data_IF_032040506086
#
_entry.id   IF_032040506086
#
_cell.length_a   1.000
_cell.length_b   1.000
_cell.length_c   1.000
_cell.angle_alpha   90.00
_cell.angle_beta   90.00
_cell.angle_gamma   90.00
#
_symmetry.space_group_name_H-M   'P 1'
#
loop_
_entity.id
_entity.type
_entity.pdbx_description
1 polymer ?
#
# COMPACT_ATOMS: atom_id res chain seq x y z
N UNK A 1 -14.58 -4.60 -1.21
CA UNK A 1 -13.98 -4.32 -0.41
C UNK A 1 -13.27 -4.62 0.87
N UNK A 2 -11.85 -4.85 0.95
CA UNK A 2 -11.46 -5.41 2.08
C UNK A 2 -11.22 -3.78 2.61
N UNK A 3 -10.88 -4.46 4.50
CA UNK A 3 -9.73 -3.24 5.14
C UNK A 3 -8.87 -4.07 5.81
N UNK A 4 -7.38 -3.66 5.90
CA UNK A 4 -6.38 -4.37 6.56
C UNK A 4 -5.71 -2.90 7.31
N UNK A 5 -5.10 -4.10 8.53
CA UNK A 5 -4.13 -3.00 9.41
C UNK A 5 -2.50 -2.94 9.50
N UNK A 6 -1.81 -2.04 8.97
CA UNK A 6 -1.02 -1.94 8.46
C UNK A 6 0.10 -1.53 10.14
N UNK A 7 0.53 -2.77 10.82
CA UNK A 7 0.91 -2.18 12.01
C UNK A 7 2.90 -1.80 12.03
N UNK A 8 2.68 -1.05 11.86
CA UNK A 8 4.13 0.12 11.41
C UNK A 8 5.08 -0.14 12.95
N UNK A 9 6.33 -0.67 12.64
CA UNK A 9 7.14 -0.96 13.72
C UNK A 9 8.18 -0.24 14.04
N UNK A 10 8.65 -0.03 12.40
CA UNK A 10 9.54 1.07 12.24
C UNK A 10 9.44 2.65 12.88
N UNK A 11 10.11 2.92 13.60
CA UNK A 11 9.83 4.29 13.73
C UNK A 11 9.32 4.29 15.06
N UNK A 12 8.28 5.37 14.99
CA UNK A 12 7.07 5.09 15.87
C UNK A 12 6.14 4.59 15.70
N UNK A 13 5.12 3.50 16.59
CA UNK A 13 4.77 2.90 16.31
C UNK A 13 3.10 2.99 16.03
N UNK A 14 2.68 2.67 14.97
CA UNK A 14 1.37 3.63 14.60
C UNK A 14 0.50 2.49 14.02
N UNK A 15 -0.71 2.46 13.65
CA UNK A 15 -1.14 1.49 12.53
C UNK A 15 -1.99 2.01 11.50
N UNK A 16 -2.10 1.92 10.37
CA UNK A 16 -2.87 2.38 9.67
C UNK A 16 -3.92 1.76 8.90
N UNK A 17 -5.16 2.09 9.04
CA UNK A 17 -6.30 1.31 8.00
C UNK A 17 -6.31 1.48 6.43
N UNK A 18 -5.86 0.24 6.13
CA UNK A 18 -5.51 0.16 4.91
C UNK A 18 -6.72 -0.61 3.86
N UNK A 19 -7.55 0.37 2.95
CA UNK A 19 -8.66 -0.03 2.09
C UNK A 19 -7.95 -0.61 0.79
N UNK A 20 -8.78 -1.54 0.67
CA UNK A 20 -8.24 -2.48 -0.53
C UNK A 20 -9.72 -3.34 -1.39
N UNK A 21 -9.73 -2.38 -2.64
CA UNK A 21 -10.97 -2.37 -3.79
C UNK A 21 -10.38 -3.16 -5.10
N UNK A 22 -10.86 -4.44 -5.37
CA UNK A 22 -10.77 -5.24 -6.05
C UNK A 22 -11.28 -4.69 -7.14
N UNK A 23 -10.60 -4.20 -8.15
CA UNK A 23 -11.43 -4.06 -9.39
C UNK A 23 -11.38 -4.83 -11.04
N UNK A 24 -12.18 -6.10 -10.33
CA UNK A 24 -12.20 -7.27 -11.58
C UNK A 24 -12.17 -7.27 -12.66
N UNK A 25 -13.27 -5.89 -13.67
CA UNK A 25 -13.21 -5.27 -14.53
C UNK A 25 -12.17 -4.74 -15.34
N UNK A 26 -10.98 -3.84 -14.64
CA UNK A 26 -10.37 -3.12 -14.89
C UNK A 26 -8.54 -3.97 -14.45
N UNK A 27 -8.99 -5.51 -14.20
CA UNK A 27 -7.34 -6.02 -13.54
C UNK A 27 -6.68 -5.15 -12.81
N UNK A 28 -7.57 -4.16 -11.88
CA UNK A 28 -6.86 -3.42 -10.39
C UNK A 28 -7.31 -3.52 -9.54
N UNK A 29 -6.18 -3.35 -8.56
CA UNK A 29 -6.54 -2.85 -7.04
C UNK A 29 -6.49 -1.60 -6.85
N UNK A 30 -7.56 -0.91 -5.64
CA UNK A 30 -7.49 0.37 -5.47
C UNK A 30 -6.88 0.32 -4.24
N UNK A 31 -6.16 1.00 -3.56
CA UNK A 31 -5.43 0.82 -2.30
C UNK A 31 -5.69 2.44 -1.89
N UNK A 32 -5.90 2.53 -0.50
CA UNK A 32 -6.33 3.97 -0.04
C UNK A 32 -5.50 3.95 1.73
N UNK A 33 -5.32 4.75 1.92
CA UNK A 33 -4.66 4.81 3.33
C UNK A 33 -5.36 6.21 3.67
N UNK A 34 -6.69 5.92 4.27
CA UNK A 34 -7.40 7.89 4.43
C UNK A 34 -5.80 8.25 5.67
N UNK A 35 -5.43 7.98 6.45
CA UNK A 35 -5.06 8.54 7.94
C UNK A 35 -3.94 9.76 7.09
N UNK A 36 -3.48 9.23 6.05
CA UNK A 36 -2.03 10.05 5.63
C UNK A 36 -2.65 10.66 4.08
N UNK A 37 -3.74 10.29 3.22
CA UNK A 37 -4.49 11.03 2.48
C UNK A 37 -4.04 10.59 1.37
N UNK A 38 -3.46 9.42 1.55
CA UNK A 38 -2.64 8.49 -0.04
C UNK A 38 -3.37 7.88 -0.35
N UNK A 39 -3.49 7.27 -1.76
CA UNK A 39 -4.19 6.40 -2.36
C UNK A 39 -3.46 6.00 -3.70
N UNK A 40 -3.37 4.77 -4.29
CA UNK A 40 -2.88 4.64 -5.31
C UNK A 40 -3.82 2.95 -6.12
N UNK A 41 -4.00 3.04 -7.59
CA UNK A 41 -4.02 2.24 -8.52
C UNK A 41 -3.03 1.29 -8.98
N UNK A 42 -3.52 -0.21 -8.41
CA UNK A 42 -2.24 -1.28 -8.86
C UNK A 42 -2.97 -2.19 -9.71
N UNK A 43 -2.01 -2.36 -10.93
CA UNK A 43 -2.37 -3.56 -12.28
C UNK A 43 -1.91 -4.72 -11.94
N UNK A 44 -2.28 -5.56 -11.96
CA UNK A 44 -2.26 -7.20 -11.77
C UNK A 44 -0.71 -7.42 -12.46
N UNK A 45 -0.50 -7.15 -13.29
CA UNK A 45 0.95 -7.28 -14.35
C UNK A 45 1.88 -6.84 -13.36
N UNK A 46 1.35 -5.15 -12.38
CA UNK A 46 2.99 -4.82 -11.71
C UNK A 46 4.02 -5.71 -11.46
N UNK A 47 5.39 -5.53 -12.02
CA UNK A 47 6.05 -5.75 -11.37
C UNK A 47 6.65 -6.24 -10.00
N UNK A 48 6.34 -6.75 -8.94
CA UNK A 48 6.62 -6.80 -7.38
C UNK A 48 7.63 -5.94 -6.78
N UNK A 49 8.76 -5.96 -7.56
CA UNK A 49 10.15 -5.17 -7.05
C UNK A 49 9.83 -3.59 -7.23
N UNK A 50 9.77 -3.48 -8.59
CA UNK A 50 9.43 -2.53 -9.07
C UNK A 50 7.94 -1.27 -8.73
N UNK A 51 6.81 -2.54 -8.31
CA UNK A 51 5.41 -1.71 -7.21
C UNK A 51 6.35 -1.68 -6.10
N UNK A 52 7.14 -2.40 -5.20
CA UNK A 52 7.37 -2.19 -4.02
C UNK A 52 8.05 -0.84 -3.89
N UNK A 53 9.64 -0.10 -5.22
CA UNK A 53 9.89 0.66 -4.93
C UNK A 53 8.53 2.12 -5.41
N UNK A 54 7.80 2.07 -6.64
CA UNK A 54 7.38 3.31 -6.62
C UNK A 54 6.09 3.11 -5.68
N UNK A 55 5.90 2.50 -4.84
CA UNK A 55 4.99 2.54 -3.65
C UNK A 55 5.45 2.89 -2.50
N UNK A 56 6.85 3.22 -2.33
CA UNK A 56 7.44 3.31 -1.44
C UNK A 56 8.24 5.01 -1.87
N UNK A 57 8.49 5.40 -3.31
CA UNK A 57 8.87 6.56 -3.24
C UNK A 57 7.26 7.28 -3.43
N UNK A 58 6.14 6.88 -3.89
CA UNK A 58 4.72 7.59 -3.45
C UNK A 58 4.48 7.83 -1.86
N UNK A 59 4.72 7.17 -0.92
CA UNK A 59 4.72 6.82 0.61
C UNK A 59 5.52 7.62 1.11
N UNK A 60 6.66 7.72 0.60
CA UNK A 60 7.64 8.74 1.20
C UNK A 60 7.62 10.45 0.96
N UNK A 61 6.19 10.88 0.17
CA UNK A 61 5.70 12.15 0.36
C UNK A 61 4.57 12.20 1.36
N UNK A 62 4.14 11.16 2.14
CA UNK A 62 3.58 11.69 3.34
C UNK A 62 3.94 10.84 4.63
N UNK A 63 4.38 10.25 4.73
CA UNK A 63 5.64 9.25 6.07
C UNK A 63 6.99 9.44 5.83
N UNK A 64 7.35 8.81 6.80
CA UNK A 64 8.88 8.64 7.46
C UNK A 64 9.43 7.48 6.46
N UNK A 65 10.46 7.57 5.80
CA UNK A 65 11.09 6.69 4.54
C UNK A 65 10.86 5.06 5.24
N UNK A 66 10.93 5.10 6.77
CA UNK A 66 11.01 3.45 7.19
C UNK A 66 9.35 3.26 7.21
N UNK A 67 8.63 4.24 7.61
CA UNK A 67 7.05 3.86 7.65
C UNK A 67 7.05 3.93 6.24
N UNK A 68 7.60 4.74 5.18
CA UNK A 68 7.00 4.20 3.50
C UNK A 68 7.00 2.69 2.93
N UNK A 69 8.66 2.33 3.53
CA UNK A 69 8.50 1.27 3.33
C UNK A 69 8.00 -0.14 3.68
N UNK A 70 7.90 -0.20 5.03
CA UNK A 70 7.00 -1.23 5.68
C UNK A 70 5.70 -1.20 5.05
N UNK A 71 4.93 0.34 4.74
CA UNK A 71 3.63 -0.05 4.12
C UNK A 71 3.39 -0.64 2.42
N UNK A 72 4.96 -0.29 2.19
CA UNK A 72 5.12 -0.74 0.87
C UNK A 72 4.71 -2.37 0.62
N UNK A 73 5.54 -2.72 1.49
CA UNK A 73 6.05 -4.31 1.67
C UNK A 73 4.73 -4.66 1.94
N UNK A 74 4.05 -4.04 2.77
CA UNK A 74 2.61 -4.92 3.70
C UNK A 74 1.79 -4.48 2.18
N UNK A 75 1.43 -3.68 1.30
CA UNK A 75 0.48 -3.63 0.37
C UNK A 75 1.01 -3.96 -0.95
N UNK A 76 2.07 -4.40 -1.69
CA UNK A 76 2.49 -5.40 -2.30
C UNK A 76 1.94 -6.92 -1.48
N UNK A 77 2.41 -7.36 -0.60
CA UNK A 77 1.86 -8.71 0.15
C UNK A 77 0.66 -8.89 0.25
N UNK A 78 -0.27 -8.16 0.06
CA UNK A 78 -1.99 -7.85 0.57
C UNK A 78 -2.50 -7.74 -1.13
N UNK A 79 -1.96 -7.08 -1.92
CA UNK A 79 -2.53 -7.13 -3.80
C UNK A 79 -2.19 -8.63 -4.30
N UNK A 80 -0.94 -9.44 -3.88
CA UNK A 80 -0.55 -10.06 -4.55
C UNK A 80 -1.19 -11.63 -3.80
N UNK A 81 -1.45 -11.32 -2.62
CA UNK A 81 -2.83 -12.36 -1.83
C UNK A 81 -3.99 -12.60 -2.64
N UNK A 82 -4.80 -11.45 -3.07
CA UNK A 82 -6.16 -11.24 -3.40
C UNK A 82 -6.63 -12.24 -4.61
#
# INVERSE_FOLDING_TARGET
>A
MKIRKAHITSGQPKTYNVYLHENKKEYKTLVAVPDIEWSISIAYEDEKEQLIHTLEQSLMERVETDEARDLALKVVHWVTEM
#
